data_IF_759549040799
#
_entry.id   IF_759549040799
#
_cell.length_a   1.000
_cell.length_b   1.000
_cell.length_c   1.000
_cell.angle_alpha   90.00
_cell.angle_beta   90.00
_cell.angle_gamma   90.00
#
_symmetry.space_group_name_H-M   'P 1'
#
loop_
_entity.id
_entity.type
_entity.pdbx_description
1 polymer ?
#
# COMPACT_ATOMS: atom_id res chain seq x y z
N UNK A 1 -9.95 5.15 -2.63
CA UNK A 1 -9.75 5.54 -4.07
C UNK A 1 -9.08 4.66 -5.20
N UNK A 2 -9.58 4.29 -6.07
CA UNK A 2 -8.56 3.02 -7.72
C UNK A 2 -7.20 4.07 -7.36
N UNK A 3 -6.18 3.39 -7.22
CA UNK A 3 -4.72 3.52 -7.46
C UNK A 3 -4.38 3.65 -8.77
N UNK A 4 -5.42 3.67 -9.54
CA UNK A 4 -5.18 3.51 -11.38
C UNK A 4 -5.28 5.44 -11.90
N UNK A 5 -7.18 5.23 -10.84
CA UNK A 5 -7.50 6.53 -10.93
C UNK A 5 -6.17 7.68 -10.51
N UNK A 6 -6.01 7.18 -8.85
CA UNK A 6 -4.56 8.31 -8.69
C UNK A 6 -3.64 8.54 -9.54
N UNK A 7 -3.30 7.36 -9.93
CA UNK A 7 -1.71 7.76 -10.63
C UNK A 7 -2.39 8.48 -12.07
N UNK A 8 -3.60 8.30 -12.93
CA UNK A 8 -3.63 9.41 -14.07
C UNK A 8 -4.27 11.13 -13.29
N UNK A 9 -4.58 10.98 -12.24
CA UNK A 9 -4.78 12.11 -11.77
C UNK A 9 -3.28 13.15 -11.56
N UNK A 10 -2.78 12.19 -10.92
CA UNK A 10 -1.13 12.55 -10.77
C UNK A 10 -0.36 13.22 -11.80
N UNK A 11 -0.44 12.34 -13.01
CA UNK A 11 0.41 12.49 -14.28
C UNK A 11 -0.60 13.69 -14.59
N UNK A 12 -1.46 14.04 -14.94
CA UNK A 12 -1.98 15.22 -14.97
C UNK A 12 -1.77 16.09 -14.62
N UNK A 13 -1.64 16.37 -13.58
CA UNK A 13 -0.78 17.59 -12.77
C UNK A 13 0.42 17.72 -13.13
N UNK A 14 1.44 16.55 -13.23
CA UNK A 14 2.52 16.78 -13.52
C UNK A 14 2.38 17.49 -14.79
N UNK A 15 1.84 17.12 -15.62
CA UNK A 15 1.91 17.51 -17.33
C UNK A 15 1.49 18.76 -17.20
N UNK A 16 0.27 19.72 -16.32
CA UNK A 16 0.03 20.88 -16.08
C UNK A 16 1.02 21.71 -15.93
N UNK A 17 1.78 20.88 -14.83
CA UNK A 17 2.94 21.96 -14.13
C UNK A 17 4.25 22.05 -15.35
N UNK A 18 4.99 21.15 -16.45
CA UNK A 18 5.30 21.29 -17.11
C UNK A 18 5.17 21.82 -18.16
N UNK A 19 3.91 22.24 -18.99
CA UNK A 19 3.42 23.43 -19.74
C UNK A 19 3.35 25.05 -18.88
N UNK A 20 3.44 25.18 -17.66
CA UNK A 20 3.09 26.31 -16.68
C UNK A 20 4.81 26.74 -16.39
N UNK A 21 5.79 25.90 -16.18
CA UNK A 21 6.97 26.15 -15.68
C UNK A 21 7.64 26.17 -17.82
N UNK A 22 7.09 25.61 -18.61
CA UNK A 22 8.02 26.83 -19.96
C UNK A 22 7.25 28.02 -20.21
N UNK A 23 6.42 28.07 -19.82
CA UNK A 23 5.97 29.94 -19.53
C UNK A 23 6.32 30.79 -18.61
N UNK A 24 6.73 29.92 -17.42
CA UNK A 24 7.14 30.97 -17.06
C UNK A 24 9.03 31.16 -16.75
N UNK A 25 9.13 30.07 -17.74
CA UNK A 25 10.94 30.41 -18.25
C UNK A 25 10.86 31.42 -19.32
N UNK A 26 9.90 32.17 -19.28
CA UNK A 26 9.55 33.49 -20.29
C UNK A 26 9.47 34.68 -19.53
N UNK A 27 9.56 34.41 -18.14
CA UNK A 27 9.18 35.36 -17.42
C UNK A 27 7.78 35.67 -16.84
N UNK A 28 6.79 34.68 -17.02
CA UNK A 28 5.52 34.82 -16.49
C UNK A 28 5.61 34.03 -15.07
N UNK A 29 5.18 35.18 -14.20
CA UNK A 29 5.54 34.79 -12.80
C UNK A 29 4.18 34.02 -11.88
N UNK A 30 2.55 34.26 -12.55
CA UNK A 30 1.32 33.79 -12.91
C UNK A 30 1.94 32.07 -13.17
N UNK A 31 2.32 31.80 -14.25
CA UNK A 31 2.40 30.73 -14.57
C UNK A 31 3.76 30.11 -13.65
N UNK A 32 4.32 30.73 -13.00
CA UNK A 32 5.39 29.77 -11.82
C UNK A 32 4.77 29.60 -11.13
N UNK A 33 3.69 30.26 -10.50
CA UNK A 33 2.62 29.78 -9.38
C UNK A 33 2.00 28.52 -9.97
N UNK A 34 1.62 28.89 -11.24
CA UNK A 34 0.45 27.67 -10.82
C UNK A 34 1.35 26.09 -11.64
N UNK A 35 2.66 26.38 -11.86
CA UNK A 35 3.94 25.40 -12.04
C UNK A 35 3.84 24.76 -10.42
N UNK A 36 4.15 25.40 -9.27
CA UNK A 36 4.10 25.40 -7.76
C UNK A 36 3.07 24.59 -7.24
N UNK A 37 1.69 25.14 -7.55
CA UNK A 37 0.50 24.69 -7.11
C UNK A 37 0.30 23.07 -7.73
N UNK A 38 0.55 23.17 -8.90
CA UNK A 38 0.70 21.86 -9.98
C UNK A 38 1.33 20.59 -9.01
N UNK A 39 2.79 20.95 -8.73
CA UNK A 39 3.59 20.07 -8.08
C UNK A 39 3.33 19.37 -6.61
N UNK A 40 2.95 20.53 -6.16
CA UNK A 40 2.66 20.55 -4.25
C UNK A 40 1.26 19.37 -4.64
N UNK A 41 0.51 19.83 -5.48
CA UNK A 41 -0.92 19.21 -5.14
C UNK A 41 -0.61 17.22 -5.99
N UNK A 42 0.13 17.13 -6.65
CA UNK A 42 0.35 15.71 -7.70
C UNK A 42 1.53 14.96 -6.47
N UNK A 43 1.85 15.94 -5.36
CA UNK A 43 3.12 14.92 -4.17
C UNK A 43 2.05 14.80 -3.20
N UNK A 44 0.78 15.68 -3.12
CA UNK A 44 -0.24 15.50 -2.34
C UNK A 44 -0.63 14.44 -2.19
N UNK A 45 -1.19 14.32 -3.73
CA UNK A 45 -1.64 12.90 -3.87
C UNK A 45 -1.45 11.94 -4.18
N UNK A 46 0.05 11.63 -4.41
CA UNK A 46 0.66 10.54 -4.45
C UNK A 46 1.01 10.17 -3.01
N UNK A 47 1.35 10.87 -2.02
CA UNK A 47 1.58 10.44 -0.73
C UNK A 47 0.10 10.01 0.06
N UNK A 48 -0.92 10.47 -0.13
CA UNK A 48 -2.23 9.78 0.38
C UNK A 48 -2.46 8.62 0.02
N UNK A 49 -1.72 7.90 -0.75
CA UNK A 49 -1.51 6.25 -1.06
C UNK A 49 -0.88 5.42 -0.52
N UNK A 50 -0.21 5.91 0.27
CA UNK A 50 1.68 5.11 1.38
C UNK A 50 0.70 4.14 2.18
N UNK A 51 -0.38 3.98 2.24
CA UNK A 51 -1.60 2.58 3.56
C UNK A 51 -1.25 1.61 2.53
N UNK A 52 0.05 1.00 3.33
CA UNK A 52 -0.12 -0.50 2.33
C UNK A 52 -0.97 -1.51 3.35
N UNK A 53 -1.98 -0.70 4.20
CA UNK A 53 -2.84 -1.78 4.92
C UNK A 53 -2.30 -1.65 6.49
N UNK A 54 -2.88 -2.43 7.55
CA UNK A 54 -2.68 -2.92 8.65
C UNK A 54 -1.93 -4.42 9.10
N UNK A 55 -1.03 -4.19 9.29
CA UNK A 55 -0.33 -5.11 10.18
C UNK A 55 -1.02 -6.51 10.15
N UNK A 56 -1.17 -7.60 9.93
CA UNK A 56 -1.77 -8.64 9.67
C UNK A 56 -1.87 -9.72 11.34
N UNK A 57 -0.69 -9.39 11.96
CA UNK A 57 -0.86 -9.63 13.06
C UNK A 57 -1.86 -9.58 14.12
N UNK A 58 -2.97 -10.66 14.36
CA UNK A 58 -4.02 -9.98 15.42
C UNK A 58 -4.12 -9.58 16.83
N UNK A 59 -3.21 -8.83 17.58
CA UNK A 59 -2.86 -8.25 18.46
C UNK A 59 -2.33 -6.87 17.99
N UNK A 60 -1.84 -6.64 16.84
CA UNK A 60 -1.12 -5.49 16.38
C UNK A 60 -2.27 -4.68 15.48
N UNK A 61 -1.97 -3.47 15.77
CA UNK A 61 -2.76 -2.20 14.96
C UNK A 61 -2.21 -1.40 14.27
N UNK A 62 -0.36 -1.86 14.41
CA UNK A 62 0.47 -0.81 13.36
C UNK A 62 -0.16 -0.76 11.69
N UNK A 63 -0.11 0.16 11.21
CA UNK A 63 -0.43 0.83 10.26
C UNK A 63 0.88 0.61 9.23
N UNK A 64 0.85 -0.29 8.36
CA UNK A 64 2.05 -0.19 7.01
C UNK A 64 1.72 0.87 6.24
N UNK A 65 3.50 1.68 6.41
CA UNK A 65 3.61 2.70 5.20
C UNK A 65 4.69 1.78 4.43
N UNK A 66 4.31 2.26 2.78
CA UNK A 66 5.15 1.22 1.80
C UNK A 66 5.53 2.52 0.58
N UNK A 67 6.60 2.82 0.71
CA UNK A 67 7.20 3.98 -0.47
C UNK A 67 8.07 2.73 -1.00
N UNK A 68 7.81 2.35 -2.70
CA UNK A 68 8.45 1.60 -3.11
C UNK A 68 7.79 0.65 -4.20
N UNK A 69 8.36 0.14 -5.69
CA UNK A 69 7.53 -1.21 -6.42
C UNK A 69 7.64 -2.03 -6.07
N UNK A 70 6.97 -3.38 -6.05
CA UNK A 70 6.61 -4.24 -5.54
C UNK A 70 5.19 -4.61 -4.54
N UNK A 71 5.43 -6.01 -4.38
CA UNK A 71 4.09 -6.31 -3.05
C UNK A 71 4.22 -5.61 -1.63
N UNK A 72 3.25 -4.78 -1.37
CA UNK A 72 3.27 -4.33 -0.06
C UNK A 72 4.03 -5.62 0.93
N UNK A 73 4.66 -4.85 2.05
CA UNK A 73 4.67 -5.82 3.48
C UNK A 73 3.38 -6.47 4.10
N UNK A 74 3.08 -7.41 4.41
CA UNK A 74 2.59 -7.85 5.34
C UNK A 74 2.56 -8.10 6.72
N UNK A 75 3.68 -7.76 7.44
CA UNK A 75 3.58 -7.41 8.53
C UNK A 75 4.28 -6.26 9.12
N UNK A 76 4.00 -5.17 10.02
CA UNK A 76 5.21 -4.15 10.12
C UNK A 76 6.17 -4.53 10.97
N UNK A 77 6.63 -5.56 11.32
CA UNK A 77 8.20 -6.03 11.96
C UNK A 77 8.22 -7.68 11.56
N UNK A 78 9.60 -8.34 11.42
CA UNK A 78 10.15 -9.53 11.37
C UNK A 78 9.45 -9.86 12.58
N UNK A 79 9.22 -9.53 13.78
CA UNK A 79 8.55 -10.27 15.20
C UNK A 79 7.05 -10.56 14.93
N UNK A 80 6.67 -9.49 14.35
CA UNK A 80 5.31 -10.33 14.14
C UNK A 80 4.93 -11.01 12.80
N UNK A 81 5.53 -11.30 11.95
CA UNK A 81 5.57 -12.56 11.34
C UNK A 81 6.45 -13.84 11.58
N UNK A 82 7.31 -13.94 12.81
CA UNK A 82 7.47 -14.73 13.59
C UNK A 82 6.65 -15.38 14.02
N UNK A 83 6.26 -14.69 14.91
CA UNK A 83 5.29 -14.58 15.89
C UNK A 83 3.64 -15.25 15.28
N UNK A 84 2.95 -14.61 13.75
CA UNK A 84 2.22 -15.74 13.09
C UNK A 84 2.86 -16.84 12.54
N UNK A 85 3.65 -16.72 11.97
CA UNK A 85 4.33 -18.52 11.23
C UNK A 85 4.60 -19.20 12.31
N UNK A 86 5.19 -18.97 13.68
CA UNK A 86 4.84 -20.01 14.79
C UNK A 86 3.83 -20.44 14.58
N UNK A 87 2.52 -19.66 15.18
CA UNK A 87 1.35 -20.10 15.84
C UNK A 87 0.61 -21.12 14.75
N UNK A 88 0.88 -20.72 13.00
CA UNK A 88 0.63 -21.39 12.53
C UNK A 88 1.30 -23.14 12.08
N UNK A 89 2.28 -22.66 12.48
CA UNK A 89 3.12 -24.47 12.61
C UNK A 89 2.49 -25.03 13.57
N UNK A 90 2.43 -24.65 15.13
CA UNK A 90 1.50 -25.03 15.95
C UNK A 90 0.34 -25.55 15.72
N UNK A 91 -0.47 -24.91 15.36
CA UNK A 91 -2.02 -25.92 14.04
C UNK A 91 -1.63 -26.55 13.31
N UNK A 92 -0.72 -26.30 12.61
CA UNK A 92 -0.82 -26.87 11.38
C UNK A 92 -0.22 -28.15 11.72
N UNK A 93 0.77 -28.62 12.70
CA UNK A 93 1.20 -29.70 13.68
C UNK A 93 0.20 -30.51 14.74
N UNK A 94 -0.88 -29.62 14.82
CA UNK A 94 -1.90 -29.90 16.07
C UNK A 94 -2.89 -31.05 15.09
N UNK A 95 -2.70 -30.20 13.93
CA UNK A 95 -3.87 -30.76 12.89
C UNK A 95 -2.97 -32.42 12.37
N UNK A 96 -2.10 -32.39 11.92
CA UNK A 96 -1.69 -33.29 11.58
C UNK A 96 -1.36 -34.32 12.86
N UNK A 97 -1.45 -34.52 13.56
CA UNK A 97 -0.92 -35.24 15.02
C UNK A 97 -2.35 -35.71 15.37
N UNK A 98 -3.56 -35.09 15.11
CA UNK A 98 -4.81 -35.00 15.46
C UNK A 98 -5.65 -36.24 14.26
N UNK A 99 -5.62 -37.98 15.04
CA UNK A 99 -5.89 -38.74 14.04
C UNK A 99 -7.69 -38.62 13.88
N UNK A 100 -8.11 -37.42 13.92
CA UNK A 100 -9.88 -37.46 13.48
C UNK A 100 -10.12 -37.06 12.62
N UNK A 101 -9.40 -37.54 11.89
CA UNK A 101 -10.28 -37.07 10.26
C UNK A 101 -10.51 -38.45 9.03
N UNK A 102 -10.20 -39.67 10.19
CA UNK A 102 -10.46 -40.67 9.50
C UNK A 102 -11.62 -41.89 9.76
N UNK A 103 -12.64 -40.81 9.81
CA UNK A 103 -14.33 -41.00 10.16
C UNK A 103 -15.16 -40.10 9.79
N UNK A 104 -15.17 -39.50 8.28
CA UNK A 104 -16.48 -39.03 8.15
C UNK A 104 -17.36 -40.32 7.77
N UNK A 105 -18.38 -40.56 8.76
CA UNK A 105 -19.71 -41.45 8.31
C UNK A 105 -20.12 -40.88 6.46
N UNK A 106 -20.04 -42.10 5.98
CA UNK A 106 -20.69 -42.11 4.64
C UNK A 106 -22.18 -41.94 4.49
N UNK A 107 -22.62 -40.59 4.23
CA UNK A 107 -24.41 -40.44 4.23
C UNK A 107 -24.96 -41.28 2.93
N UNK A 108 -25.29 -42.44 3.39
CA UNK A 108 -26.54 -42.67 2.57
C UNK A 108 -27.98 -42.59 2.99
#
# INVERSE_FOLDING_TARGET
MDTTRRHIEVCALLRRAETAAQEAVNGDQTAARTALRCITEARQRAEEGGDAGTCEHPECSNVLTYVGRGRPPRFCSPDCRESVYRATQIAARALLKSPALATLPDLT
#
